data_IF_461084939865
#
_entry.id   IF_461084939865
#
_cell.length_a   1.000
_cell.length_b   1.000
_cell.length_c   1.000
_cell.angle_alpha   90.00
_cell.angle_beta   90.00
_cell.angle_gamma   90.00
#
_symmetry.space_group_name_H-M   'P 1'
#
loop_
_entity.id
_entity.type
_entity.pdbx_description
1 polymer ?
#
# COMPACT_ATOMS: atom_id res chain seq x y z
N UNK A 1 2.90 11.82 -23.28
CA UNK A 1 3.89 12.42 -23.31
C UNK A 1 4.78 10.85 -22.68
N UNK A 2 5.90 10.72 -22.65
CA UNK A 2 6.76 9.01 -22.57
C UNK A 2 7.65 9.33 -21.14
N UNK A 3 7.00 8.77 -20.03
CA UNK A 3 7.60 8.74 -18.73
C UNK A 3 8.54 7.32 -18.19
N UNK A 4 9.80 7.82 -17.39
CA UNK A 4 10.28 6.47 -17.11
C UNK A 4 10.41 6.21 -15.83
N UNK A 5 9.50 5.16 -15.37
CA UNK A 5 9.34 4.56 -14.28
C UNK A 5 10.39 3.42 -13.49
N UNK A 6 11.10 4.23 -12.67
CA UNK A 6 12.00 3.42 -11.50
C UNK A 6 11.96 2.86 -10.27
N UNK A 7 11.82 1.54 -10.32
CA UNK A 7 11.28 0.90 -9.43
C UNK A 7 12.98 0.84 -8.69
N UNK A 8 13.17 0.95 -7.37
CA UNK A 8 14.21 1.29 -6.19
C UNK A 8 14.57 -0.34 -6.56
N UNK A 9 13.64 -1.79 -6.75
CA UNK A 9 13.69 -2.56 -6.13
C UNK A 9 14.69 -3.80 -7.59
N UNK A 10 15.26 -2.54 -8.95
CA UNK A 10 15.65 -3.23 -9.36
C UNK A 10 15.23 -3.23 -11.40
N UNK A 11 14.06 -2.50 -11.27
CA UNK A 11 13.43 -2.83 -13.11
C UNK A 11 13.16 -1.36 -13.18
N UNK A 12 13.10 -1.01 -14.53
CA UNK A 12 12.92 0.18 -14.97
C UNK A 12 11.50 -0.04 -15.81
N UNK A 13 10.75 0.48 -16.06
CA UNK A 13 9.21 0.36 -16.52
C UNK A 13 9.38 1.60 -17.98
N UNK A 14 8.55 1.60 -19.27
CA UNK A 14 8.49 3.21 -19.97
C UNK A 14 6.75 3.30 -19.66
N UNK A 15 6.38 4.26 -19.67
CA UNK A 15 4.94 4.23 -19.88
C UNK A 15 4.80 5.82 -20.54
N UNK A 16 3.56 5.78 -21.57
CA UNK A 16 2.92 6.78 -22.00
C UNK A 16 2.12 7.18 -21.17
N UNK A 17 2.11 8.38 -21.08
CA UNK A 17 0.60 9.41 -20.21
C UNK A 17 0.65 10.66 -20.89
N UNK A 18 -0.89 10.95 -20.76
CA UNK A 18 -1.51 12.03 -21.02
C UNK A 18 -1.36 12.94 -19.80
N UNK A 19 -1.32 14.37 -20.21
CA UNK A 19 -1.59 15.42 -19.48
C UNK A 19 -2.69 15.23 -18.52
N UNK A 20 -3.57 14.54 -18.95
CA UNK A 20 -5.01 14.31 -18.23
C UNK A 20 -5.05 13.26 -17.31
N UNK A 21 -3.93 12.08 -17.23
CA UNK A 21 -3.69 10.87 -16.95
C UNK A 21 -3.95 11.21 -15.50
N UNK A 22 -4.22 10.24 -14.23
CA UNK A 22 -4.03 10.88 -13.05
C UNK A 22 -3.12 9.92 -12.36
N UNK A 23 -2.20 10.28 -11.09
CA UNK A 23 -1.37 9.35 -10.54
C UNK A 23 -2.09 8.16 -9.94
N UNK A 24 -3.06 8.47 -9.88
CA UNK A 24 -3.73 6.68 -9.99
C UNK A 24 -3.61 5.79 -10.72
N UNK A 25 -4.08 6.62 -12.18
CA UNK A 25 -4.28 5.53 -12.99
C UNK A 25 -2.67 5.19 -13.35
N UNK A 26 -2.03 6.16 -13.71
CA UNK A 26 -0.32 5.66 -13.86
C UNK A 26 0.22 4.50 -12.62
N UNK A 27 -0.22 4.60 -11.43
CA UNK A 27 -0.10 3.46 -10.58
C UNK A 27 -0.59 2.24 -10.90
N UNK A 28 -1.91 1.99 -11.47
CA UNK A 28 -2.73 1.26 -11.92
C UNK A 28 -2.31 0.53 -13.39
N UNK A 29 -1.27 1.15 -13.99
CA UNK A 29 -0.54 0.83 -15.59
C UNK A 29 0.52 0.41 -15.00
N UNK A 30 1.22 0.77 -13.75
CA UNK A 30 2.50 -0.13 -13.92
C UNK A 30 2.42 -0.95 -13.22
N UNK A 31 1.54 -1.43 -12.65
CA UNK A 31 1.07 -2.16 -11.21
C UNK A 31 1.51 -3.44 -12.33
N UNK A 32 1.32 -4.03 -13.35
CA UNK A 32 1.34 -5.54 -14.05
C UNK A 32 2.85 -5.16 -14.10
N UNK A 33 3.34 -4.45 -15.06
CA UNK A 33 4.56 -4.21 -15.07
C UNK A 33 5.94 -4.85 -13.83
N UNK A 34 5.73 -3.81 -12.96
CA UNK A 34 6.34 -4.00 -11.28
C UNK A 34 6.05 -5.16 -10.38
N UNK A 35 4.88 -5.43 -11.15
CA UNK A 35 4.79 -6.33 -10.07
C UNK A 35 4.24 -6.15 -8.42
N UNK A 36 3.59 -4.75 -8.14
CA UNK A 36 3.48 -4.27 -6.74
C UNK A 36 2.16 -3.54 -6.98
N UNK A 37 1.23 -3.72 -5.85
CA UNK A 37 -0.28 -3.34 -6.43
C UNK A 37 -0.28 -1.65 -5.65
N UNK A 38 -0.88 -1.20 -6.95
CA UNK A 38 -0.90 0.35 -6.52
C UNK A 38 -1.09 1.07 -5.42
N UNK A 39 -2.13 0.25 -4.61
CA UNK A 39 -2.22 0.69 -3.14
C UNK A 39 -0.94 1.31 -1.97
N UNK A 40 0.18 -0.26 -2.35
CA UNK A 40 1.60 0.01 -2.17
C UNK A 40 2.74 1.18 -3.03
N UNK A 41 2.39 1.33 -3.82
CA UNK A 41 3.08 2.14 -4.62
C UNK A 41 3.02 3.31 -4.55
N UNK A 42 4.13 4.46 -4.52
CA UNK A 42 4.34 5.57 -3.60
C UNK A 42 5.15 5.95 -4.85
N UNK A 43 4.61 7.11 -5.93
CA UNK A 43 5.57 7.70 -6.87
C UNK A 43 6.17 8.95 -6.22
N UNK A 44 7.17 9.23 -6.58
CA UNK A 44 8.27 10.38 -6.06
C UNK A 44 8.84 10.74 -7.02
N UNK A 45 9.08 12.26 -7.01
CA UNK A 45 9.52 13.10 -8.24
C UNK A 45 10.50 13.81 -7.59
N UNK A 46 12.07 13.97 -7.51
CA UNK A 46 12.76 14.96 -6.63
C UNK A 46 12.83 14.95 -5.18
N UNK A 47 12.50 13.60 -4.34
CA UNK A 47 11.98 13.45 -3.21
C UNK A 47 10.35 13.94 -2.73
N UNK A 48 9.96 14.55 -3.79
CA UNK A 48 8.47 15.18 -3.65
C UNK A 48 7.40 13.68 -3.62
N UNK A 49 6.44 13.21 -2.90
CA UNK A 49 5.63 12.31 -3.33
C UNK A 49 4.63 13.15 -3.96
N UNK A 50 4.07 11.97 -5.02
CA UNK A 50 2.90 12.51 -5.96
C UNK A 50 1.74 12.00 -5.15
N UNK A 51 0.44 12.58 -5.45
CA UNK A 51 -0.67 13.00 -4.59
C UNK A 51 -1.36 11.60 -5.98
N UNK A 52 -2.25 11.13 -5.41
CA UNK A 52 -3.17 10.19 -6.30
C UNK A 52 -4.19 11.04 -7.19
N UNK A 53 -4.98 12.17 -6.02
CA UNK A 53 -5.80 12.89 -6.60
C UNK A 53 -5.67 13.90 -7.91
N UNK A 54 -4.43 13.76 -8.39
CA UNK A 54 -3.65 14.94 -9.34
C UNK A 54 -3.52 14.54 -10.46
N UNK A 55 -3.98 15.49 -11.60
CA UNK A 55 -3.39 14.70 -12.60
C UNK A 55 -1.72 14.92 -13.40
N UNK A 56 -1.31 13.94 -14.09
CA UNK A 56 0.51 14.53 -14.31
C UNK A 56 0.25 15.88 -14.61
N UNK A 57 -0.51 16.38 -15.68
CA UNK A 57 -0.21 18.15 -15.71
C UNK A 57 0.11 19.02 -14.85
N UNK A 58 -0.54 18.82 -13.16
CA UNK A 58 -0.49 19.32 -12.22
C UNK A 58 0.76 19.46 -11.64
N UNK A 59 1.77 18.82 -12.24
CA UNK A 59 2.87 18.76 -11.87
C UNK A 59 4.33 19.01 -12.93
N UNK A 60 4.60 20.42 -12.99
CA UNK A 60 4.95 20.93 -14.22
C UNK A 60 6.39 20.46 -14.42
N UNK A 61 6.95 20.31 -13.31
CA UNK A 61 8.05 19.07 -13.81
C UNK A 61 8.22 18.09 -14.03
N UNK A 62 6.88 17.39 -14.51
CA UNK A 62 6.52 15.78 -15.59
C UNK A 62 6.42 16.34 -16.90
N UNK A 63 7.41 16.20 -17.22
CA UNK A 63 7.64 16.44 -19.17
C UNK A 63 8.07 15.15 -19.66
N UNK A 64 7.73 14.88 -20.84
CA UNK A 64 9.06 14.06 -21.92
C UNK A 64 10.00 13.08 -21.02
N UNK A 65 10.42 12.07 -20.91
CA UNK A 65 11.68 11.66 -20.96
C UNK A 65 11.75 11.66 -19.06
N UNK A 66 11.07 12.57 -18.43
CA UNK A 66 10.89 12.56 -16.40
C UNK A 66 11.42 11.20 -16.31
N UNK A 67 12.49 11.18 -15.25
CA UNK A 67 11.86 9.84 -14.60
C UNK A 67 11.37 9.99 -13.20
N UNK A 68 10.42 9.10 -12.76
CA UNK A 68 9.71 8.86 -11.51
C UNK A 68 10.16 7.74 -11.02
N UNK A 69 10.68 8.26 -9.73
CA UNK A 69 10.79 6.67 -8.57
C UNK A 69 9.42 5.86 -7.73
N UNK A 70 9.85 4.77 -7.88
CA UNK A 70 8.59 4.06 -7.29
C UNK A 70 9.07 3.36 -5.93
N UNK A 71 8.48 4.21 -4.66
CA UNK A 71 8.73 3.57 -3.49
C UNK A 71 7.64 2.38 -3.43
N UNK A 72 7.89 1.39 -2.29
CA UNK A 72 6.99 0.37 -2.03
C UNK A 72 6.63 0.98 -0.44
N UNK A 73 5.45 0.95 -0.47
CA UNK A 73 4.86 1.27 1.20
C UNK A 73 4.93 -0.40 1.53
N UNK A 74 5.14 -0.58 2.24
CA UNK A 74 4.88 -1.95 3.02
C UNK A 74 4.05 -1.86 4.22
N UNK A 75 2.66 -2.64 3.83
CA UNK A 75 1.61 -2.24 4.71
C UNK A 75 2.26 -2.34 6.18
N UNK A 76 1.55 -1.57 6.92
CA UNK A 76 1.89 -1.54 8.24
C UNK A 76 1.61 -2.95 8.70
N UNK A 77 2.15 -3.96 9.43
CA UNK A 77 1.80 -5.14 9.72
C UNK A 77 0.82 -4.90 10.76
N UNK A 78 0.03 -5.63 11.02
CA UNK A 78 -0.91 -5.53 12.29
C UNK A 78 -0.21 -5.09 13.45
N UNK A 79 0.53 -6.45 13.56
CA UNK A 79 1.52 -5.97 14.97
C UNK A 79 2.29 -4.47 14.81
N UNK A 80 2.09 -3.86 13.98
CA UNK A 80 2.90 -2.54 13.89
C UNK A 80 2.15 -1.74 14.09
N UNK A 81 0.52 -1.90 13.89
CA UNK A 81 -0.21 -0.99 14.46
C UNK A 81 -0.56 -1.35 15.60
N UNK A 82 -0.82 -2.40 16.22
CA UNK A 82 -0.81 -2.81 17.71
C UNK A 82 0.04 -2.25 18.24
N UNK A 83 1.21 -2.65 18.01
CA UNK A 83 2.42 -1.82 18.69
C UNK A 83 2.05 -0.27 19.18
N UNK A 84 1.79 0.35 17.97
CA UNK A 84 1.56 1.73 17.96
C UNK A 84 0.81 2.54 19.07
N UNK A 85 -0.68 1.65 19.06
CA UNK A 85 -1.56 1.96 19.57
C UNK A 85 -1.16 1.67 20.90
N UNK A 86 -0.87 0.64 21.55
CA UNK A 86 -0.57 0.07 22.73
C UNK A 86 0.49 1.12 23.25
N UNK A 87 1.52 1.49 22.99
CA UNK A 87 2.54 2.20 23.57
C UNK A 87 2.14 3.42 24.09
N UNK A 88 0.61 4.04 23.70
CA UNK A 88 -0.37 5.00 24.39
C UNK A 88 -0.88 4.66 25.82
N UNK A 89 -0.78 3.43 26.11
CA UNK A 89 -0.96 2.71 27.26
C UNK A 89 0.36 1.94 27.93
N UNK A 90 1.29 1.65 27.61
CA UNK A 90 2.01 0.01 27.94
C UNK A 90 3.11 0.51 27.63
N UNK A 91 4.48 0.23 28.37
CA UNK A 91 5.64 0.28 28.13
C UNK A 91 6.29 -0.54 26.67
N UNK A 92 6.85 -0.51 26.12
CA UNK A 92 7.93 -1.19 25.01
C UNK A 92 7.87 -2.68 25.16
N UNK A 93 8.37 -3.07 26.22
CA UNK A 93 8.19 -4.67 27.02
C UNK A 93 6.71 -4.94 26.78
N UNK A 94 5.64 -4.46 27.57
CA UNK A 94 4.18 -4.97 27.77
C UNK A 94 3.57 -5.08 26.32
N UNK A 95 3.98 -4.12 25.45
CA UNK A 95 3.32 -3.97 24.27
C UNK A 95 3.80 -4.82 23.35
N UNK A 96 4.80 -5.52 23.13
CA UNK A 96 5.62 -6.58 22.94
C UNK A 96 4.49 -7.88 23.25
N UNK A 97 4.56 -8.50 24.99
CA UNK A 97 4.17 -9.04 25.03
C UNK A 97 2.38 -9.38 24.62
N UNK A 98 1.47 -8.22 24.56
CA UNK A 98 0.53 -7.95 24.61
C UNK A 98 -0.04 -8.12 23.01
N UNK A 99 1.50 -8.19 21.95
CA UNK A 99 1.00 -8.37 20.51
C UNK A 99 0.91 -9.54 20.30
N UNK A 100 2.82 -10.30 21.34
CA UNK A 100 2.99 -11.81 21.15
C UNK A 100 1.63 -12.81 21.46
N UNK A 101 1.45 -12.75 22.41
CA UNK A 101 -0.14 -13.38 22.90
C UNK A 101 -1.22 -13.31 22.05
N UNK A 102 -1.83 -12.01 21.50
CA UNK A 102 -2.89 -11.36 20.52
C UNK A 102 -2.67 -12.44 19.24
N UNK A 103 -1.21 -11.90 18.75
CA UNK A 103 -1.41 -13.13 17.29
C UNK A 103 -1.25 -14.36 17.47
N UNK A 104 -1.23 -15.06 18.83
CA UNK A 104 -0.60 -16.58 18.97
C UNK A 104 -2.29 -17.04 19.20
N UNK A 105 -3.20 -16.13 19.73
CA UNK A 105 -4.17 -16.73 20.16
C UNK A 105 -5.31 -16.28 18.93
N UNK A 106 -5.16 -15.44 18.28
CA UNK A 106 -5.97 -15.09 16.65
C UNK A 106 -5.18 -16.04 15.66
N UNK A 107 -3.90 -16.73 15.56
CA UNK A 107 -3.82 -17.68 14.72
C UNK A 107 -4.01 -19.12 15.60
N UNK A 108 -4.30 -19.23 16.53
CA UNK A 108 -5.04 -20.68 16.88
C UNK A 108 -6.45 -20.18 16.66
N UNK A 109 -7.77 -19.65 16.92
CA UNK A 109 -8.45 -18.71 16.26
C UNK A 109 -8.72 -19.65 15.06
N UNK A 110 -8.19 -18.29 14.25
CA UNK A 110 -8.58 -18.27 13.08
C UNK A 110 -8.38 -20.04 12.69
N UNK A 111 -6.91 -21.22 13.02
CA UNK A 111 -7.13 -22.09 12.30
C UNK A 111 -8.10 -23.23 12.92
N UNK A 112 -8.92 -22.59 13.89
CA UNK A 112 -10.07 -23.53 14.54
C UNK A 112 -11.43 -23.24 13.53
N UNK A 113 -11.49 -22.10 13.17
CA UNK A 113 -12.62 -21.72 12.32
C UNK A 113 -12.84 -22.30 10.91
N UNK A 114 -13.84 -23.44 10.86
CA UNK A 114 -14.21 -24.14 9.29
C UNK A 114 -14.61 -22.93 8.44
N UNK A 115 -14.88 -23.86 7.38
CA UNK A 115 -15.32 -23.06 6.14
C UNK A 115 -16.32 -22.57 6.23
N UNK A 116 -17.57 -22.97 6.76
CA UNK A 116 -18.70 -22.04 7.04
C UNK A 116 -18.90 -20.97 8.01
N UNK A 117 -17.81 -21.09 9.20
CA UNK A 117 -17.51 -20.20 9.58
C UNK A 117 -17.03 -18.79 9.12
N UNK A 118 -16.33 -19.15 8.24
CA UNK A 118 -15.25 -18.00 7.36
C UNK A 118 -16.51 -17.41 6.60
N UNK A 119 -17.22 -18.01 5.90
CA UNK A 119 -18.38 -17.69 5.54
C UNK A 119 -18.93 -16.61 5.72
N UNK A 120 -19.54 -17.04 6.95
CA UNK A 120 -20.44 -16.29 7.84
C UNK A 120 -19.76 -14.99 8.31
N UNK A 121 -18.30 -14.80 8.62
CA UNK A 121 -17.62 -13.71 9.14
C UNK A 121 -17.62 -12.51 7.66
N UNK A 122 -17.73 -13.23 6.43
CA UNK A 122 -17.27 -12.45 5.68
C UNK A 122 -18.51 -12.19 5.03
N UNK A 123 -19.98 -12.60 5.17
CA UNK A 123 -20.68 -11.89 4.55
C UNK A 123 -21.75 -10.92 6.19
N UNK A 124 -21.22 -10.78 7.28
CA UNK A 124 -21.96 -10.45 7.89
C UNK A 124 -21.25 -8.94 7.98
N UNK A 125 -20.55 -8.55 7.03
CA UNK A 125 -20.26 -7.46 6.87
C UNK A 125 -21.12 -6.58 5.61
N UNK A 126 -21.31 -6.94 5.22
CA UNK A 126 -22.36 -6.76 3.78
C UNK A 126 -24.18 -6.21 3.93
N UNK A 127 -24.13 -6.49 5.40
CA UNK A 127 -25.71 -5.81 4.66
C UNK A 127 -26.02 -5.35 6.54
N UNK A 128 -25.45 -3.90 6.61
CA UNK A 128 -25.85 -3.03 7.65
C UNK A 128 -26.43 -1.33 6.47
N UNK A 129 -27.39 -1.67 5.94
CA UNK A 129 -28.24 -0.57 5.34
C UNK A 129 -29.10 0.28 6.56
#
# INVERSE_FOLDING_TARGET
MKIIIKCLKGGNCLVEVDESTTIAELKKRIETDINIPATQQTLVLFGKTLQDDKPVSFYPKIKDGTKLYVAVKKPESLNTVLSKFLRHYYTEEQCKMIVDEFMKNFNIKIKNLSLDDLERIAIEDGDNS
#
